data_IF_790488721782
#
_entry.id   IF_790488721782
#
_cell.length_a   1.000
_cell.length_b   1.000
_cell.length_c   1.000
_cell.angle_alpha   90.00
_cell.angle_beta   90.00
_cell.angle_gamma   90.00
#
_symmetry.space_group_name_H-M   'P 1'
#
loop_
_entity.id
_entity.type
_entity.pdbx_description
1 polymer ?
#
# COMPACT_ATOMS: atom_id res chain seq x y z
N UNK A 1 30.68 -0.29 14.87
CA UNK A 1 29.44 0.27 14.78
C UNK A 1 28.31 -0.12 13.49
N UNK A 2 27.27 -1.27 14.16
CA UNK A 2 26.52 -1.67 13.35
C UNK A 2 25.64 -0.94 12.24
N UNK A 3 25.77 -0.82 10.88
CA UNK A 3 25.34 -0.26 9.95
C UNK A 3 23.51 -0.17 10.30
N UNK A 4 22.65 1.14 9.93
CA UNK A 4 21.44 0.75 9.79
C UNK A 4 20.97 -0.54 8.84
N UNK A 5 19.88 -1.46 10.14
CA UNK A 5 19.22 -2.49 9.82
C UNK A 5 18.41 -2.15 8.83
N UNK A 6 18.82 -2.93 7.49
CA UNK A 6 18.07 -2.78 6.15
C UNK A 6 16.59 -3.61 6.41
N UNK A 7 16.76 -4.53 7.13
CA UNK A 7 15.44 -5.15 7.51
C UNK A 7 14.13 -4.81 8.27
N UNK A 8 13.05 -5.06 7.77
CA UNK A 8 11.85 -5.05 8.05
C UNK A 8 10.90 -6.08 8.79
N UNK A 9 11.47 -6.73 9.15
CA UNK A 9 11.02 -8.60 9.35
C UNK A 9 10.58 -7.84 11.05
N UNK A 10 11.37 -7.45 11.81
CA UNK A 10 10.47 -6.99 13.13
C UNK A 10 9.68 -5.74 13.05
N UNK A 11 9.88 -5.35 11.98
CA UNK A 11 9.07 -3.83 11.83
C UNK A 11 7.38 -4.36 11.58
N UNK A 12 6.49 -3.79 12.54
CA UNK A 12 4.71 -4.30 12.60
C UNK A 12 4.45 -3.06 12.96
N UNK A 13 3.14 -2.69 12.08
CA UNK A 13 2.35 -1.05 12.65
C UNK A 13 0.67 -1.51 12.69
N UNK A 14 0.27 -1.40 13.69
CA UNK A 14 -1.24 -1.33 13.60
C UNK A 14 -1.82 -0.59 12.72
N UNK A 15 -2.91 -0.43 12.49
CA UNK A 15 -3.31 0.29 11.37
C UNK A 15 -3.99 1.48 12.15
N UNK A 16 -4.36 1.07 13.08
CA UNK A 16 -4.85 2.30 14.18
C UNK A 16 -4.02 3.18 14.80
N UNK A 17 -2.88 2.64 15.09
CA UNK A 17 -1.75 3.38 15.03
C UNK A 17 -1.69 4.38 13.84
N UNK A 18 -1.98 4.53 13.00
CA UNK A 18 -1.61 5.38 12.00
C UNK A 18 -2.17 6.39 11.77
N UNK A 19 -1.37 7.86 12.16
CA UNK A 19 -2.27 8.92 11.63
C UNK A 19 -1.86 9.21 9.88
N UNK A 20 -3.16 10.00 9.81
CA UNK A 20 -3.38 9.80 7.95
C UNK A 20 -2.10 11.35 7.83
N UNK A 21 -1.61 11.87 6.97
CA UNK A 21 -0.41 12.90 6.40
C UNK A 21 -1.51 13.92 5.98
N UNK A 22 -1.30 14.58 5.45
CA UNK A 22 -1.75 15.98 4.70
C UNK A 22 -1.06 15.73 2.99
N UNK A 23 -1.00 14.53 3.06
CA UNK A 23 -0.26 14.31 1.55
C UNK A 23 -1.56 13.68 1.03
N UNK A 24 -1.76 14.17 -0.41
CA UNK A 24 -2.99 13.82 -1.80
C UNK A 24 -2.46 12.10 -1.66
N UNK A 25 -3.54 11.05 -1.61
CA UNK A 25 -4.14 9.37 -2.21
C UNK A 25 -3.24 9.53 -3.44
N UNK A 26 -2.14 8.69 -4.02
CA UNK A 26 -1.96 8.08 -5.31
C UNK A 26 -2.53 6.76 -5.64
N UNK A 27 -3.27 7.28 -6.95
CA UNK A 27 -3.77 6.06 -7.51
C UNK A 27 -2.62 5.10 -7.80
N UNK A 28 -2.85 3.70 -7.30
CA UNK A 28 -1.77 2.64 -7.78
C UNK A 28 -2.35 1.96 -8.77
N UNK A 29 -3.61 1.40 -9.25
CA UNK A 29 -4.63 1.16 -9.73
C UNK A 29 -5.66 1.20 -10.12
N UNK A 30 -6.44 2.13 -11.16
CA UNK A 30 -8.34 2.21 -11.32
C UNK A 30 -8.13 1.32 -12.68
N UNK A 31 -9.18 0.18 -12.50
CA UNK A 31 -9.68 -0.32 -14.02
C UNK A 31 -11.11 -1.00 -13.54
N UNK A 32 -12.05 -1.11 -14.07
CA UNK A 32 -13.17 -2.15 -14.31
C UNK A 32 -13.80 -1.51 -13.14
N UNK A 33 -14.19 -0.27 -12.01
CA UNK A 33 -14.11 -0.11 -10.75
C UNK A 33 -13.70 -0.32 -9.79
N UNK A 34 -12.67 -1.09 -9.66
CA UNK A 34 -11.55 -1.36 -8.81
C UNK A 34 -10.57 -0.71 -8.81
N UNK A 35 -10.53 -0.17 -7.79
CA UNK A 35 -9.65 0.99 -7.48
C UNK A 35 -8.23 0.83 -6.06
N UNK A 36 -6.95 0.92 -6.52
CA UNK A 36 -6.22 0.72 -5.60
C UNK A 36 -5.51 2.47 -5.26
N UNK A 37 -5.63 2.76 -3.91
CA UNK A 37 -4.65 3.98 -3.48
C UNK A 37 -3.54 4.03 -2.36
N UNK A 38 -2.67 4.34 -2.47
CA UNK A 38 -1.79 4.78 -1.59
C UNK A 38 -1.92 5.79 -0.84
N UNK A 39 -2.27 5.62 0.82
CA UNK A 39 -2.30 6.60 1.44
C UNK A 39 -1.50 7.10 2.76
N UNK A 40 -0.10 7.82 2.39
CA UNK A 40 1.24 7.75 3.27
C UNK A 40 0.55 8.26 4.50
N UNK A 41 1.11 7.54 5.77
CA UNK A 41 1.15 8.52 7.03
C UNK A 41 2.32 9.23 7.19
N UNK A 42 1.50 10.52 8.71
CA UNK A 42 2.47 10.94 8.96
C UNK A 42 3.77 10.58 9.49
N UNK A 43 4.28 9.74 10.19
CA UNK A 43 5.10 9.46 11.07
C UNK A 43 5.47 8.83 10.60
N UNK A 44 7.08 8.14 11.06
CA UNK A 44 7.66 7.41 10.62
C UNK A 44 7.45 6.20 11.80
N UNK A 45 7.49 4.36 11.91
CA UNK A 45 7.50 3.94 13.19
C UNK A 45 8.71 4.38 13.98
N UNK A 46 8.78 4.31 15.40
CA UNK A 46 9.51 4.56 16.26
C UNK A 46 11.05 3.55 15.86
N UNK A 47 11.70 4.81 15.80
CA UNK A 47 13.26 4.71 16.02
C UNK A 47 13.56 3.85 14.52
N UNK A 48 12.75 4.10 13.53
CA UNK A 48 13.02 3.73 11.71
C UNK A 48 12.26 5.16 11.45
N UNK A 49 13.46 6.04 11.42
CA UNK A 49 13.17 7.10 10.23
C UNK A 49 13.67 7.12 8.80
N UNK A 50 14.21 5.99 8.42
CA UNK A 50 14.52 5.54 7.15
C UNK A 50 13.01 4.78 6.72
N UNK A 51 11.89 4.50 7.07
CA UNK A 51 10.81 4.16 6.96
C UNK A 51 9.36 4.60 6.66
N UNK A 52 9.12 4.85 5.07
CA UNK A 52 7.45 5.21 4.88
C UNK A 52 6.35 4.08 5.54
N UNK A 53 5.62 4.72 6.07
CA UNK A 53 4.07 3.81 6.16
C UNK A 53 3.31 4.20 5.37
N UNK A 54 2.54 3.01 4.30
CA UNK A 54 1.87 3.55 3.38
C UNK A 54 0.82 2.75 3.78
N UNK A 55 -0.87 3.28 3.73
CA UNK A 55 -1.78 2.36 3.98
C UNK A 55 -2.52 1.84 2.86
N UNK A 56 -2.69 1.01 2.20
CA UNK A 56 -3.24 1.20 0.94
C UNK A 56 -4.57 0.44 1.11
N UNK A 57 -5.06 1.38 0.37
CA UNK A 57 -6.94 0.86 0.68
C UNK A 57 -6.99 1.09 -0.80
N UNK A 58 -8.33 -0.55 -0.78
CA UNK A 58 -8.54 -0.79 -2.20
C UNK A 58 -10.41 -0.94 -2.40
N UNK A 59 -10.81 -0.44 -3.22
CA UNK A 59 -12.39 -0.27 -2.80
C UNK A 59 -12.89 -0.90 -3.98
N UNK A 60 -14.01 -1.43 -4.71
CA UNK A 60 -14.79 -1.73 -5.23
C UNK A 60 -16.15 -1.26 -5.40
N UNK A 61 -15.96 -0.54 -7.21
CA UNK A 61 -17.25 0.38 -7.50
C UNK A 61 -18.23 -0.64 -8.47
N UNK A 62 -17.40 -1.62 -8.98
CA UNK A 62 -17.99 -2.55 -10.14
C UNK A 62 -19.53 -3.61 -9.03
N UNK A 63 -20.49 -3.84 -10.04
CA UNK A 63 -21.70 -4.12 -10.09
C UNK A 63 -21.17 -5.73 -9.51
N UNK A 64 -19.85 -6.25 -9.93
CA UNK A 64 -19.75 -7.83 -9.52
C UNK A 64 -18.76 -7.93 -8.22
N UNK A 65 -18.49 -8.91 -7.58
CA UNK A 65 -17.46 -9.44 -6.45
C UNK A 65 -15.92 -9.13 -6.78
N UNK A 66 -15.31 -8.70 -6.33
CA UNK A 66 -13.85 -9.02 -6.46
C UNK A 66 -13.38 -9.99 -5.61
N UNK A 67 -13.08 -11.31 -5.43
CA UNK A 67 -12.56 -12.04 -4.32
C UNK A 67 -10.74 -12.51 -5.01
N UNK A 68 -10.19 -13.20 -4.23
CA UNK A 68 -8.61 -13.61 -4.33
C UNK A 68 -8.02 -12.55 -3.99
N UNK A 69 -7.80 -11.51 -3.96
CA UNK A 69 -7.34 -10.31 -3.93
C UNK A 69 -6.00 -10.37 -3.29
N UNK A 70 -4.73 -10.22 -4.14
CA UNK A 70 -3.50 -10.29 -3.63
C UNK A 70 -2.40 -9.28 -4.00
N UNK A 71 -2.06 -8.38 -3.23
CA UNK A 71 -1.40 -7.57 -3.90
C UNK A 71 0.15 -7.80 -3.67
N UNK A 72 1.15 -7.88 -4.10
CA UNK A 72 2.85 -8.14 -4.14
C UNK A 72 3.27 -6.73 -4.89
N UNK A 73 4.27 -6.51 -3.94
CA UNK A 73 5.37 -5.15 -4.14
C UNK A 73 6.84 -5.16 -4.59
N UNK A 74 7.25 -4.85 -5.55
CA UNK A 74 8.72 -5.16 -5.64
C UNK A 74 9.46 -3.59 -5.79
N UNK A 75 10.55 -2.91 -5.03
CA UNK A 75 11.40 -2.04 -4.92
C UNK A 75 12.97 -2.17 -5.36
N UNK A 76 13.45 -1.01 -5.97
CA UNK A 76 15.14 -0.83 -5.90
C UNK A 76 15.51 -2.15 -5.08
N UNK A 77 16.75 -2.68 -5.00
CA UNK A 77 18.09 -3.21 -3.93
C UNK A 77 18.40 -2.37 -3.26
N UNK A 78 18.13 -1.23 -3.18
CA UNK A 78 18.95 -0.24 -2.14
C UNK A 78 17.60 0.30 -0.59
N UNK A 79 16.35 -0.68 -1.19
CA UNK A 79 15.16 -0.35 -0.55
C UNK A 79 15.25 -1.79 -0.16
N UNK A 80 13.75 -1.77 0.97
CA UNK A 80 13.24 -2.95 1.53
C UNK A 80 11.67 -2.80 1.23
N UNK A 81 10.66 -3.69 0.54
CA UNK A 81 9.28 -3.62 1.28
C UNK A 81 9.01 -4.71 1.77
N UNK A 82 7.67 -4.22 2.39
CA UNK A 82 7.03 -4.97 3.50
C UNK A 82 5.89 -5.09 3.51
N UNK A 83 4.71 -6.54 3.30
CA UNK A 83 2.94 -5.88 3.36
C UNK A 83 2.56 -6.65 4.08
N UNK A 84 1.86 -5.93 5.47
CA UNK A 84 1.60 -6.84 6.44
C UNK A 84 0.21 -7.65 6.13
N UNK A 85 -0.42 -7.96 6.66
CA UNK A 85 -1.43 -8.89 5.90
C UNK A 85 -2.81 -7.98 6.13
N UNK A 86 -3.41 -8.05 4.52
CA UNK A 86 -4.61 -7.37 4.49
C UNK A 86 -5.79 -7.79 5.58
N UNK A 87 -6.63 -6.55 5.61
CA UNK A 87 -7.99 -6.57 6.50
C UNK A 87 -8.43 -7.78 5.68
N UNK A 88 -8.95 -8.17 4.51
CA UNK A 88 -8.96 -9.06 3.97
C UNK A 88 -8.84 -9.26 2.27
N UNK A 89 -9.52 -10.17 1.84
CA UNK A 89 -9.40 -10.20 0.54
C UNK A 89 -10.45 -10.57 -0.53
N UNK A 90 -11.45 -10.28 -0.38
CA UNK A 90 -12.83 -9.84 -1.04
C UNK A 90 -13.43 -8.85 -0.54
N UNK A 91 -14.30 -8.33 -2.06
CA UNK A 91 -14.90 -6.59 -2.00
C UNK A 91 -16.09 -7.35 -2.28
N UNK A 92 -16.81 -7.06 -1.39
CA UNK A 92 -18.50 -6.82 -1.99
C UNK A 92 -18.99 -6.10 -3.57
N UNK A 93 -19.69 -6.65 -4.07
CA UNK A 93 -20.42 -6.05 -5.27
C UNK A 93 -20.77 -4.15 -4.75
N UNK A 94 -20.83 -3.26 -5.32
CA UNK A 94 -21.09 -2.00 -5.13
C UNK A 94 -22.57 -1.98 -4.72
N UNK A 95 -23.16 -1.39 -4.10
CA UNK A 95 -24.27 -0.59 -3.29
C UNK A 95 -24.28 0.66 -3.06
N UNK A 96 -25.91 1.14 -3.78
CA UNK A 96 -25.62 2.49 -3.46
C UNK A 96 -26.18 2.73 -1.82
N UNK A 97 -26.87 1.84 -1.50
CA UNK A 97 -27.49 1.73 -0.23
C UNK A 97 -26.51 1.57 0.90
N UNK A 98 -25.60 0.96 0.62
CA UNK A 98 -23.95 0.74 1.93
C UNK A 98 -23.18 1.28 1.70
N UNK A 99 -22.04 1.88 2.33
CA UNK A 99 -21.21 2.02 2.14
C UNK A 99 -20.19 1.43 1.33
N UNK A 100 -19.69 1.79 0.91
CA UNK A 100 -18.41 0.80 0.10
C UNK A 100 -17.44 0.00 0.47
N UNK A 101 -17.76 -1.18 0.21
CA UNK A 101 -16.45 -2.11 0.64
C UNK A 101 -15.43 -1.90 0.47
N UNK A 102 -14.20 -1.87 1.59
CA UNK A 102 -12.83 -1.60 1.52
C UNK A 102 -11.78 -2.82 1.97
N UNK A 103 -10.88 -2.92 1.36
CA UNK A 103 -9.54 -3.71 1.94
C UNK A 103 -8.57 -2.40 2.62
N UNK A 104 -7.96 -2.66 3.60
CA UNK A 104 -6.86 -2.04 3.97
C UNK A 104 -5.62 -2.98 4.02
N UNK A 105 -4.40 -2.67 4.05
CA UNK A 105 -3.28 -3.26 3.87
C UNK A 105 -1.97 -2.34 4.40
N UNK A 106 -1.41 -2.55 5.23
CA UNK A 106 -0.11 -1.43 5.83
C UNK A 106 0.69 -2.57 4.84
N UNK A 107 1.82 -1.40 4.27
CA UNK A 107 3.46 -1.49 3.84
C UNK A 107 4.32 -0.48 3.99
N UNK A 108 5.04 -1.26 4.37
CA UNK A 108 6.40 -0.36 5.14
C UNK A 108 7.21 -0.14 3.92
N UNK A 109 8.03 1.04 3.60
CA UNK A 109 8.75 0.89 2.68
C UNK A 109 9.95 1.58 3.35
N UNK A 110 10.81 0.85 3.37
CA UNK A 110 12.64 1.27 4.26
C UNK A 110 13.31 1.57 2.94
N UNK A 111 14.02 3.19 3.06
CA UNK A 111 14.51 3.57 2.10
C UNK A 111 15.88 4.40 2.91
N UNK A 112 17.05 3.88 3.45
CA UNK A 112 17.99 4.54 4.21
C UNK A 112 18.85 5.70 3.44
N UNK A 113 19.38 5.11 2.00
CA UNK A 113 19.60 5.33 0.95
C UNK A 113 19.07 7.02 0.43
N UNK A 114 18.09 7.24 1.01
CA UNK A 114 17.27 8.47 0.34
C UNK A 114 17.20 8.61 -0.83
N UNK A 115 16.74 7.76 -1.58
CA UNK A 115 17.12 7.71 -3.24
C UNK A 115 15.69 7.73 -3.66
N UNK A 116 15.50 7.78 -4.70
CA UNK A 116 13.77 8.35 -5.00
C UNK A 116 13.40 7.57 -5.25
N UNK A 117 11.67 6.95 -4.55
CA UNK A 117 10.84 5.65 -5.00
C UNK A 117 10.53 5.61 -5.70
N UNK A 118 10.43 4.44 -5.76
CA UNK A 118 9.72 3.38 -6.80
C UNK A 118 9.40 2.13 -6.72
N UNK A 119 8.03 1.80 -7.38
CA UNK A 119 7.59 0.50 -6.73
C UNK A 119 6.95 -0.08 -7.85
N UNK A 120 7.45 -1.34 -7.87
CA UNK A 120 6.35 -2.07 -9.09
C UNK A 120 5.53 -3.14 -8.05
N UNK A 121 4.38 -3.17 -8.65
CA UNK A 121 3.50 -4.27 -8.20
C UNK A 121 2.48 -5.03 -9.12
N UNK A 122 2.36 -6.10 -8.48
CA UNK A 122 1.27 -7.56 -9.28
C UNK A 122 0.48 -7.37 -8.26
N UNK A 123 -0.64 -7.54 -8.91
CA UNK A 123 -2.01 -7.84 -8.48
C UNK A 123 -2.91 -8.59 -9.20
N UNK A 124 -3.28 -9.89 -8.22
CA UNK A 124 -4.08 -10.79 -8.85
C UNK A 124 -5.73 -10.83 -8.33
N UNK A 125 -6.13 -10.98 -8.63
CA UNK A 125 -7.71 -11.22 -8.53
C UNK A 125 -9.00 -11.75 -8.94
N UNK A 126 -9.95 -11.99 -8.80
CA UNK A 126 -11.41 -12.34 -9.63
C UNK A 126 -12.31 -11.31 -9.32
N UNK A 127 -12.24 -11.10 -10.62
CA UNK A 127 -13.95 -10.05 -11.25
C UNK A 127 -14.87 -10.73 -11.07
N UNK A 128 -15.98 -10.78 -10.86
CA UNK A 128 -16.29 -12.47 -10.96
C UNK A 128 -16.35 -13.74 -11.08
N UNK A 129 -16.05 -14.41 -12.56
CA UNK A 129 -15.76 -15.44 -12.50
C UNK A 129 -14.19 -15.43 -13.38
N UNK A 130 -13.89 -13.95 -13.71
CA UNK A 130 -12.76 -13.60 -14.58
C UNK A 130 -11.31 -13.47 -13.79
N UNK A 131 -10.05 -14.66 -13.84
CA UNK A 131 -9.33 -14.13 -13.00
C UNK A 131 -7.95 -13.01 -14.02
N UNK A 132 -7.70 -11.97 -13.04
CA UNK A 132 -7.16 -10.86 -13.65
C UNK A 132 -5.64 -10.88 -13.03
N UNK A 133 -4.26 -10.60 -13.53
CA UNK A 133 -3.58 -10.53 -13.30
C UNK A 133 -2.62 -8.97 -13.79
N UNK A 134 -2.15 -7.97 -13.04
CA UNK A 134 -2.51 -6.64 -13.48
C UNK A 134 -0.61 -6.45 -12.95
N UNK A 135 0.04 -5.69 -13.74
CA UNK A 135 1.56 -5.43 -13.19
C UNK A 135 1.49 -3.94 -13.65
N UNK A 136 2.07 -3.16 -12.71
CA UNK A 136 1.97 -1.46 -12.75
C UNK A 136 3.73 -1.17 -11.57
N UNK A 137 3.52 0.31 -11.82
CA UNK A 137 4.71 0.69 -11.34
C UNK A 137 4.12 2.39 -10.98
N UNK A 138 4.51 2.56 -9.06
CA UNK A 138 4.10 3.99 -9.06
C UNK A 138 5.36 4.64 -8.55
N UNK A 139 5.85 5.77 -8.99
CA UNK A 139 6.73 6.54 -8.27
C UNK A 139 6.43 7.98 -7.96
N UNK A 140 5.04 8.25 -7.64
CA UNK A 140 4.71 9.42 -7.15
C UNK A 140 4.83 9.52 -5.56
N UNK A 141 5.90 9.19 -5.20
CA UNK A 141 6.09 9.05 -3.43
C UNK A 141 6.36 10.48 -3.18
N UNK A 142 6.24 10.32 -1.69
CA UNK A 142 6.43 12.00 -0.98
C UNK A 142 8.05 11.92 -0.69
N UNK A 143 8.38 13.39 -0.99
CA UNK A 143 9.77 13.36 -0.67
C UNK A 143 10.24 12.65 0.14
N UNK A 144 11.64 12.34 0.46
CA UNK A 144 12.14 10.97 1.34
C UNK A 144 12.76 12.38 2.39
N UNK A 145 12.89 13.49 2.22
CA UNK A 145 13.12 14.40 3.41
C UNK A 145 12.00 14.78 4.29
N UNK A 146 10.57 14.47 3.53
CA UNK A 146 9.66 14.67 4.51
C UNK A 146 9.19 13.86 5.24
N UNK A 147 9.64 12.03 4.94
CA UNK A 147 9.66 11.14 5.58
C UNK A 147 9.27 11.24 7.07
N UNK A 148 8.27 10.85 7.58
CA UNK A 148 8.20 11.44 9.46
C UNK A 148 7.41 12.86 9.68
N UNK A 149 7.11 13.74 8.89
CA UNK A 149 6.38 14.92 8.89
C UNK A 149 5.71 15.18 7.61
N UNK A 150 4.66 14.53 7.04
CA UNK A 150 3.98 14.41 6.10
C UNK A 150 2.75 14.32 6.88
#
# INVERSE_FOLDING_TARGET
MKGPELSLASVHVPLESIKPSSALPVTAYDKNGFRILFHFAKECPPGRPDVLVVVVSMLNTAPLPIKSIVLQAAVPKSMKVKLQPPSGTELSPFSPIQPPAAITQVMLLANPLKEKARLRYRLTFALGEQLSTEVGEVDQFPPVEQWGNL
#
